data_IF_534529550694
#
_entry.id   IF_534529550694
#
_cell.length_a   1.000
_cell.length_b   1.000
_cell.length_c   1.000
_cell.angle_alpha   90.00
_cell.angle_beta   90.00
_cell.angle_gamma   90.00
#
_symmetry.space_group_name_H-M   'P 1'
#
loop_
_entity.id
_entity.type
_entity.pdbx_description
1 polymer ?
#
# COMPACT_ATOMS: atom_id res chain seq x y z
N UNK A 1 -31.98 -1.97 13.43
CA UNK A 1 -30.77 -1.28 12.21
C UNK A 1 -29.37 -1.75 12.73
N UNK A 2 -29.04 -3.20 12.88
CA UNK A 2 -27.59 -3.89 13.48
C UNK A 2 -26.88 -4.37 12.06
N UNK A 3 -27.22 -4.24 10.63
CA UNK A 3 -26.35 -5.31 10.10
C UNK A 3 -25.51 -4.07 9.05
N UNK A 4 -25.84 -2.31 9.12
CA UNK A 4 -24.53 -1.66 8.70
C UNK A 4 -23.33 -1.69 9.31
N UNK A 5 -23.26 -1.94 10.96
CA UNK A 5 -21.86 -1.88 11.52
C UNK A 5 -20.74 -3.01 11.44
N UNK A 6 -21.40 -4.24 10.83
CA UNK A 6 -20.87 -5.66 10.48
C UNK A 6 -19.95 -5.29 9.08
N UNK A 7 -20.71 -4.82 8.39
CA UNK A 7 -19.80 -4.80 6.88
C UNK A 7 -18.40 -3.64 7.18
N UNK A 8 -18.97 -2.97 7.71
CA UNK A 8 -17.68 -1.52 8.17
C UNK A 8 -16.78 -2.49 8.38
N UNK A 9 -16.67 -2.77 9.39
CA UNK A 9 -15.84 -2.71 10.98
C UNK A 9 -14.84 -4.01 10.16
N UNK A 10 -15.71 -5.53 8.79
CA UNK A 10 -14.76 -5.85 8.42
C UNK A 10 -14.20 -5.50 7.04
N UNK A 11 -14.60 -4.20 6.12
CA UNK A 11 -13.89 -3.87 5.28
C UNK A 11 -12.84 -2.79 5.43
N UNK A 12 -13.25 -2.25 7.24
CA UNK A 12 -12.11 -1.48 7.57
C UNK A 12 -10.75 -2.03 7.60
N UNK A 13 -11.29 -2.96 8.87
CA UNK A 13 -9.98 -4.49 8.93
C UNK A 13 -9.47 -4.76 7.82
N UNK A 14 -10.04 -5.22 6.98
CA UNK A 14 -9.19 -5.80 5.03
C UNK A 14 -8.59 -4.58 4.50
N UNK A 15 -9.04 -3.08 5.12
CA UNK A 15 -8.53 -2.00 4.53
C UNK A 15 -6.68 -1.58 5.18
N UNK A 16 -7.17 -1.51 6.67
CA UNK A 16 -6.00 -1.43 7.69
C UNK A 16 -5.02 -2.96 7.44
N UNK A 17 -5.43 -3.54 6.80
CA UNK A 17 -4.54 -5.20 6.94
C UNK A 17 -3.56 -5.26 5.36
N UNK A 18 -4.37 -4.93 4.23
CA UNK A 18 -4.07 -4.53 3.08
C UNK A 18 -2.69 -3.26 3.01
N UNK A 19 -2.99 -2.15 3.43
CA UNK A 19 -2.24 -1.18 3.32
C UNK A 19 -1.07 -1.47 4.26
N UNK A 20 -1.04 -2.03 5.42
CA UNK A 20 -0.20 -2.54 6.39
C UNK A 20 1.08 -3.63 5.43
N UNK A 21 0.40 -4.16 4.70
CA UNK A 21 0.99 -5.38 4.19
C UNK A 21 2.02 -4.84 2.74
N UNK A 22 1.25 -3.77 2.37
CA UNK A 22 1.78 -2.98 1.33
C UNK A 22 2.97 -2.19 1.98
N UNK A 23 2.80 -1.11 2.67
CA UNK A 23 3.84 -0.62 3.35
C UNK A 23 4.91 -1.79 3.77
N UNK A 24 4.98 -2.54 4.43
CA UNK A 24 5.76 -3.99 4.55
C UNK A 24 6.51 -3.87 3.53
N UNK A 25 5.89 -4.78 2.36
CA UNK A 25 6.56 -4.84 1.12
C UNK A 25 6.77 -3.82 0.54
N UNK A 26 6.87 -2.61 0.50
CA UNK A 26 7.64 -1.39 0.36
C UNK A 26 9.42 -1.44 1.23
N UNK A 27 8.83 -2.03 2.47
CA UNK A 27 10.17 -1.67 3.25
C UNK A 27 10.77 -3.38 3.12
N UNK A 28 10.79 -3.91 2.58
CA UNK A 28 11.06 -5.57 2.60
C UNK A 28 11.59 -5.25 0.74
N UNK A 29 11.93 -4.51 0.12
CA UNK A 29 11.82 -4.50 -1.48
C UNK A 29 13.17 -4.08 -1.79
N UNK A 30 13.94 -3.62 -0.78
CA UNK A 30 15.60 -2.91 -0.56
C UNK A 30 15.42 -1.89 -2.45
N UNK A 31 14.04 -1.19 -3.15
CA UNK A 31 14.37 -0.66 -4.07
C UNK A 31 14.53 0.63 -3.73
N UNK A 32 15.12 1.76 -4.55
CA UNK A 32 15.38 3.09 -3.49
C UNK A 32 14.01 3.38 -4.35
N UNK A 33 13.59 4.52 -3.31
CA UNK A 33 12.65 5.43 -3.56
C UNK A 33 12.44 6.73 -4.00
N UNK A 34 12.32 7.61 -5.04
CA UNK A 34 12.14 8.88 -5.65
C UNK A 34 11.15 9.45 -5.33
N UNK A 35 11.58 10.78 -4.42
CA UNK A 35 10.29 11.49 -4.15
C UNK A 35 10.80 12.65 -4.54
N UNK A 36 10.14 13.84 -4.88
CA UNK A 36 10.52 14.78 -6.01
C UNK A 36 12.08 15.23 -6.21
N UNK A 37 12.62 14.13 -7.37
CA UNK A 37 13.77 14.15 -7.32
C UNK A 37 14.87 13.64 -6.26
N UNK A 38 14.65 13.51 -5.05
CA UNK A 38 15.41 12.78 -4.14
C UNK A 38 15.21 11.38 -3.94
N UNK A 39 16.19 10.64 -3.65
CA UNK A 39 16.10 9.10 -3.20
C UNK A 39 16.54 9.25 -2.40
N UNK A 40 15.61 7.92 -1.61
CA UNK A 40 15.02 7.56 -0.06
C UNK A 40 15.22 6.20 -0.12
N UNK A 41 15.96 5.72 0.86
CA UNK A 41 15.55 4.12 0.98
C UNK A 41 14.13 3.39 1.14
N UNK A 42 14.02 1.92 1.15
CA UNK A 42 12.80 1.73 0.87
C UNK A 42 12.13 1.65 2.63
N UNK A 43 13.17 1.73 3.26
CA UNK A 43 12.63 2.22 5.14
C UNK A 43 12.05 3.59 4.79
N UNK A 44 12.68 4.21 4.59
CA UNK A 44 12.41 5.98 4.42
C UNK A 44 11.13 5.97 3.22
N UNK A 45 10.88 5.47 2.82
CA UNK A 45 9.32 5.44 2.04
C UNK A 45 8.64 4.71 2.40
N UNK A 46 8.33 3.40 3.31
CA UNK A 46 7.65 3.05 3.81
C UNK A 46 6.95 3.64 5.23
N UNK A 47 8.73 4.44 6.10
CA UNK A 47 7.95 5.76 7.00
C UNK A 47 7.20 6.46 7.15
N UNK A 48 7.53 7.42 5.70
CA UNK A 48 6.78 8.14 4.85
C UNK A 48 5.43 8.04 4.71
N UNK A 49 5.49 7.27 4.19
CA UNK A 49 3.71 6.22 3.82
C UNK A 49 3.18 5.86 5.15
N UNK A 50 2.95 5.34 5.67
CA UNK A 50 2.82 5.41 6.98
C UNK A 50 2.28 6.51 7.90
N UNK A 51 3.48 7.42 7.72
CA UNK A 51 3.05 8.74 8.40
C UNK A 51 1.76 9.51 7.63
N UNK A 52 1.68 9.03 5.95
CA UNK A 52 0.55 9.60 5.72
C UNK A 52 -0.95 9.11 5.40
N UNK A 53 -0.40 7.89 6.04
CA UNK A 53 -1.83 6.75 5.88
C UNK A 53 -2.41 7.17 7.69
N UNK A 54 -1.61 8.14 8.22
CA UNK A 54 -1.74 7.89 9.85
C UNK A 54 -2.79 8.99 9.86
N UNK A 55 -2.12 10.11 9.12
CA UNK A 55 -3.01 11.42 9.16
C UNK A 55 -3.98 11.73 7.73
N UNK A 56 -4.13 10.69 7.10
CA UNK A 56 -5.59 10.52 6.32
C UNK A 56 -6.67 10.18 7.22
N UNK A 57 -6.49 9.52 8.32
CA UNK A 57 -7.57 8.84 9.27
C UNK A 57 -8.75 8.16 8.34
N UNK A 58 -10.20 8.46 8.60
CA UNK A 58 -10.79 7.28 8.07
C UNK A 58 -11.05 8.29 6.43
N UNK A 59 -10.26 8.85 5.80
CA UNK A 59 -10.29 8.70 4.52
C UNK A 59 -9.87 8.22 3.33
N UNK A 60 -9.92 7.15 4.04
CA UNK A 60 -9.15 5.79 3.13
C UNK A 60 -10.08 4.91 3.33
N UNK A 61 -10.93 4.17 2.33
CA UNK A 61 -11.99 3.02 2.40
C UNK A 61 -11.36 1.97 1.67
N UNK A 62 -9.85 2.01 0.90
CA UNK A 62 -9.41 0.63 0.66
C UNK A 62 -7.80 1.12 -0.03
N UNK A 63 -7.70 -0.05 0.24
CA UNK A 63 -5.72 -0.19 -0.54
C UNK A 63 -5.77 0.60 -1.60
N UNK A 64 -6.29 0.68 -2.61
CA UNK A 64 -6.88 1.53 -4.00
C UNK A 64 -6.75 2.61 -3.76
N UNK A 65 -7.00 3.22 -2.55
CA UNK A 65 -7.29 4.22 -2.37
C UNK A 65 -6.13 5.19 -1.92
N UNK A 66 -5.81 4.23 -0.87
CA UNK A 66 -4.28 4.69 -0.09
C UNK A 66 -3.34 4.81 -1.28
N UNK A 67 -3.25 4.15 -2.48
CA UNK A 67 -2.06 3.58 -3.98
C UNK A 67 -2.32 5.58 -4.71
N UNK A 68 -3.53 5.43 -4.70
CA UNK A 68 -3.87 6.71 -5.72
C UNK A 68 -3.77 7.86 -5.28
N UNK A 69 -4.39 8.01 -3.67
CA UNK A 69 -4.22 9.18 -3.16
C UNK A 69 -2.95 9.93 -1.96
N UNK A 70 -2.44 8.25 -2.09
CA UNK A 70 -1.36 8.79 -0.96
C UNK A 70 -0.04 8.19 -1.48
N UNK A 71 -0.01 7.27 -1.53
CA UNK A 71 1.39 6.64 -2.19
C UNK A 71 1.89 6.83 -4.08
N UNK A 72 1.18 7.50 -4.59
CA UNK A 72 1.31 7.45 -5.70
C UNK A 72 1.99 8.56 -5.88
N UNK A 73 2.04 9.81 -5.56
CA UNK A 73 2.75 11.19 -5.99
C UNK A 73 2.94 12.02 -4.24
N UNK A 74 3.05 12.97 -4.62
CA UNK A 74 3.48 14.12 -3.27
C UNK A 74 2.22 15.08 -3.35
N UNK A 75 1.34 15.06 -2.51
CA UNK A 75 0.75 16.23 -2.54
C UNK A 75 1.03 17.37 -2.39
N UNK A 76 2.29 17.94 -2.49
CA UNK A 76 2.75 19.37 -2.18
C UNK A 76 3.29 19.55 -4.04
N UNK A 77 3.42 18.64 -4.55
CA UNK A 77 4.18 19.16 -5.73
C UNK A 77 3.32 18.58 -7.07
N UNK A 78 2.42 17.79 -6.74
CA UNK A 78 2.02 16.87 -7.58
C UNK A 78 2.52 15.78 -8.48
N UNK A 79 4.17 15.53 -8.66
CA UNK A 79 4.64 14.69 -8.81
C UNK A 79 4.45 13.62 -8.32
N UNK A 80 4.73 12.16 -9.33
CA UNK A 80 4.87 10.89 -9.41
C UNK A 80 6.24 11.01 -8.06
N UNK A 81 5.35 9.47 -7.50
CA UNK A 81 6.90 8.96 -6.76
C UNK A 81 7.33 8.01 -7.66
N UNK A 82 8.54 7.45 -7.72
CA UNK A 82 9.09 6.61 -8.49
C UNK A 82 9.96 5.33 -7.54
N UNK A 83 10.01 4.56 -8.45
CA UNK A 83 10.77 3.20 -7.28
C UNK A 83 11.90 2.61 -8.39
N UNK A 84 12.81 2.39 -7.95
CA UNK A 84 13.90 1.74 -8.98
C UNK A 84 14.51 0.66 -7.95
N UNK A 85 14.47 -0.65 -8.74
CA UNK A 85 14.38 -2.22 -8.20
C UNK A 85 15.26 -2.83 -8.93
N UNK A 86 16.49 -2.31 -8.77
CA UNK A 86 18.05 -3.40 -9.27
C UNK A 86 18.51 -2.94 -10.32
N UNK A 87 18.04 -1.33 -10.71
CA UNK A 87 18.31 -0.95 -12.13
C UNK A 87 16.75 -0.53 -13.05
N UNK A 88 15.82 -1.03 -12.75
CA UNK A 88 14.95 -0.80 -13.27
C UNK A 88 13.59 0.38 -12.46
N UNK A 89 13.32 1.36 -13.06
CA UNK A 89 12.45 2.18 -12.75
C UNK A 89 11.39 2.89 -13.29
N UNK A 90 9.95 2.21 -11.90
CA UNK A 90 9.01 2.38 -12.39
C UNK A 90 8.24 3.87 -11.69
N UNK A 91 6.75 3.90 -12.15
CA UNK A 91 6.23 4.91 -11.32
C UNK A 91 5.72 4.07 -9.55
N UNK A 92 5.95 4.52 -8.77
CA UNK A 92 5.73 3.89 -7.47
C UNK A 92 4.45 3.13 -7.27
N UNK A 93 2.90 4.13 -7.49
CA UNK A 93 1.81 3.92 -8.07
C UNK A 93 1.43 2.97 -9.07
N UNK A 94 2.59 2.08 -9.96
CA UNK A 94 2.41 1.04 -10.15
C UNK A 94 2.86 -0.11 -9.59
N UNK A 95 4.34 -0.08 -9.01
CA UNK A 95 4.74 -0.96 -8.43
C UNK A 95 3.99 -1.71 -6.86
N UNK A 96 2.90 -0.85 -6.44
CA UNK A 96 2.28 -0.58 -4.97
C UNK A 96 0.79 -1.57 -5.97
N UNK A 97 0.47 -1.47 -7.04
CA UNK A 97 -0.78 -2.26 -7.90
C UNK A 97 -0.09 -3.57 -7.35
N UNK A 98 1.17 -3.70 -8.64
CA UNK A 98 1.47 -5.20 -8.89
C UNK A 98 1.33 -6.25 -7.53
N UNK A 99 2.50 -5.22 -6.35
CA UNK A 99 2.36 -5.94 -4.76
C UNK A 99 0.66 -6.05 -4.17
N UNK A 100 0.13 -5.12 -4.13
CA UNK A 100 -1.32 -5.20 -3.74
C UNK A 100 -2.06 -6.38 -4.48
N UNK A 101 -1.99 -7.34 -6.00
CA UNK A 101 -2.51 -7.72 -6.26
C UNK A 101 -2.13 -9.31 -5.97
N UNK A 102 -0.51 -8.89 -5.67
CA UNK A 102 0.67 -10.45 -5.47
C UNK A 102 -0.14 -10.69 -3.98
N UNK A 103 -0.36 -9.60 -2.86
CA UNK A 103 -0.71 -9.90 -1.67
C UNK A 103 -2.31 -10.70 -1.75
N UNK A 104 -3.02 -10.12 -2.63
CA UNK A 104 -4.51 -10.28 -2.90
C UNK A 104 -4.68 -11.74 -3.05
N UNK A 105 -4.05 -12.22 -3.96
CA UNK A 105 -3.80 -13.67 -4.42
C UNK A 105 -2.90 -14.44 -3.28
N UNK A 106 -2.11 -14.28 -2.57
CA UNK A 106 -1.24 -15.01 -1.77
C UNK A 106 -2.09 -15.37 -0.62
N UNK A 107 -3.13 -14.74 -0.01
CA UNK A 107 -4.41 -14.44 1.28
C UNK A 107 -5.33 -15.61 0.42
N UNK A 108 -6.13 -15.36 -0.67
CA UNK A 108 -6.89 -15.93 -1.09
C UNK A 108 -6.09 -17.69 -1.27
N UNK A 109 -4.94 -17.91 -1.55
CA UNK A 109 -4.45 -19.39 -1.84
C UNK A 109 -4.51 -19.91 -0.06
N UNK A 110 -4.23 -19.37 1.16
CA UNK A 110 -3.96 -19.68 2.19
C UNK A 110 -5.31 -19.91 2.69
N UNK A 111 -6.44 -19.10 2.50
CA UNK A 111 -7.82 -19.20 2.76
C UNK A 111 -8.66 -20.78 2.20
N UNK A 112 -8.20 -21.30 1.05
CA UNK A 112 -8.25 -22.42 0.27
C UNK A 112 -7.61 -23.79 0.25
N UNK A 113 -6.49 -23.09 0.99
CA UNK A 113 -5.54 -24.95 1.95
C UNK A 113 -6.13 -24.99 3.42
N UNK A 114 -7.12 -23.71 3.77
CA UNK A 114 -7.90 -23.76 5.21
C UNK A 114 -8.37 -24.74 5.62
N UNK A 115 -9.64 -25.12 4.48
CA UNK A 115 -10.98 -25.45 3.92
C UNK A 115 -10.90 -26.93 3.82
N UNK A 116 -9.58 -27.41 3.66
CA UNK A 116 -9.17 -28.77 2.88
C UNK A 116 -8.52 -29.54 3.97
N UNK A 117 -8.61 -29.33 5.66
CA UNK A 117 -7.65 -29.38 6.21
C UNK A 117 -8.80 -30.06 7.07
#
# INVERSE_FOLDING_TARGET
>A
MLILKSLYLQAADTTEHEVRLLIDAIAASHCDFNRNGRQHTAEEAAAHLELKYARAGKRIDSADEFITRLGSSSSFTGKPYLMSCEGDTLPAGEWMIDALEQIRAHTQSLDQSTVSG
#
